data_IF_949580895990
#
_entry.id   IF_949580895990
#
_cell.length_a   1.000
_cell.length_b   1.000
_cell.length_c   1.000
_cell.angle_alpha   90.00
_cell.angle_beta   90.00
_cell.angle_gamma   90.00
#
_symmetry.space_group_name_H-M   'P 1'
#
loop_
_entity.id
_entity.type
_entity.pdbx_description
1 polymer ?
#
# COMPACT_ATOMS: atom_id res chain seq x y z
N UNK A 1 -2.89 21.32 -36.23
CA UNK A 1 -2.04 20.74 -35.38
C UNK A 1 -2.96 20.30 -34.14
N UNK A 2 -2.70 19.17 -33.37
CA UNK A 2 -3.26 18.30 -32.84
C UNK A 2 -3.15 18.80 -31.51
N UNK A 3 -4.53 19.35 -30.82
CA UNK A 3 -4.09 19.91 -29.62
C UNK A 3 -3.75 19.11 -28.24
N UNK A 4 -2.53 19.34 -28.23
CA UNK A 4 -1.63 18.36 -26.85
C UNK A 4 -2.47 18.13 -25.52
N UNK A 5 -3.64 18.98 -25.18
CA UNK A 5 -4.70 18.85 -24.43
C UNK A 5 -5.33 17.39 -24.51
N UNK A 6 -5.75 17.37 -25.54
CA UNK A 6 -6.84 15.61 -26.42
C UNK A 6 -5.80 14.70 -26.28
N UNK A 7 -4.99 15.13 -26.75
CA UNK A 7 -3.80 13.92 -26.60
C UNK A 7 -3.17 13.16 -25.26
N UNK A 8 -3.45 14.13 -24.20
CA UNK A 8 -3.08 13.91 -23.00
C UNK A 8 -4.39 13.18 -22.06
N UNK A 9 -5.11 13.97 -22.44
CA UNK A 9 -7.05 13.27 -22.28
C UNK A 9 -6.72 11.81 -22.40
N UNK A 10 -6.74 11.53 -24.13
CA UNK A 10 -7.22 10.24 -24.46
C UNK A 10 -5.67 9.68 -24.35
N UNK A 11 -4.62 9.32 -23.73
CA UNK A 11 -3.82 8.77 -22.85
C UNK A 11 -3.93 8.24 -21.47
N UNK A 12 -4.63 9.71 -20.73
CA UNK A 12 -4.88 9.05 -19.72
C UNK A 12 -5.97 7.91 -19.67
N UNK A 13 -7.27 8.33 -20.57
CA UNK A 13 -8.29 7.62 -20.95
C UNK A 13 -7.91 6.19 -21.46
N UNK A 14 -6.58 6.06 -22.64
CA UNK A 14 -6.63 4.84 -23.26
C UNK A 14 -5.80 4.06 -21.88
N UNK A 15 -5.00 4.92 -21.10
CA UNK A 15 -4.19 3.86 -20.41
C UNK A 15 -4.77 3.12 -19.50
N UNK A 16 -6.19 4.05 -18.92
CA UNK A 16 -7.64 3.00 -17.83
C UNK A 16 -7.44 2.14 -18.97
N UNK A 17 -8.42 2.38 -20.24
CA UNK A 17 -8.92 1.28 -21.46
C UNK A 17 -8.17 0.19 -21.54
N UNK A 18 -6.59 0.18 -21.85
CA UNK A 18 -5.90 -0.36 -21.92
C UNK A 18 -5.71 -1.62 -21.18
N UNK A 19 -5.48 -0.64 -19.79
CA UNK A 19 -5.11 -1.47 -18.19
C UNK A 19 -7.08 -2.85 -18.20
N UNK A 20 -8.33 -2.08 -18.54
CA UNK A 20 -9.58 -2.99 -18.44
C UNK A 20 -9.51 -3.67 -19.62
N UNK A 21 -8.99 -3.47 -20.39
CA UNK A 21 -8.85 -4.78 -21.72
C UNK A 21 -7.91 -6.22 -21.86
N UNK A 22 -7.10 -5.58 -20.85
CA UNK A 22 -6.09 -6.29 -20.71
C UNK A 22 -6.33 -7.81 -19.93
N UNK A 23 -7.85 -7.72 -19.36
CA UNK A 23 -8.68 -8.85 -18.46
C UNK A 23 -9.02 -9.87 -19.19
N UNK A 24 -8.06 -10.21 -20.56
CA UNK A 24 -8.85 -11.43 -21.88
C UNK A 24 -8.03 -12.06 -22.30
N UNK A 25 -6.65 -12.43 -21.51
CA UNK A 25 -6.03 -13.02 -22.41
C UNK A 25 -4.67 -13.62 -21.52
N UNK A 26 -5.28 -14.85 -20.80
CA UNK A 26 -4.45 -16.02 -20.03
C UNK A 26 -5.23 -17.67 -20.05
N UNK A 27 -5.44 -18.14 -21.35
CA UNK A 27 -5.87 -19.33 -20.82
C UNK A 27 -4.37 -20.20 -20.61
N UNK A 28 -4.38 -21.15 -19.16
CA UNK A 28 -3.90 -22.08 -18.89
C UNK A 28 -2.23 -21.51 -18.99
N UNK A 29 -2.16 -22.28 -17.76
CA UNK A 29 -0.30 -22.77 -17.44
C UNK A 29 0.42 -21.89 -16.44
N UNK A 30 -0.19 -22.34 -15.13
CA UNK A 30 1.11 -22.00 -14.09
C UNK A 30 2.01 -20.77 -13.95
N UNK A 31 2.22 -20.62 -12.63
CA UNK A 31 2.90 -19.72 -11.61
C UNK A 31 2.72 -18.03 -12.25
N UNK A 32 2.03 -18.06 -12.42
CA UNK A 32 2.13 -16.66 -12.92
C UNK A 32 1.24 -15.40 -11.69
N UNK A 33 2.07 -13.93 -11.57
CA UNK A 33 2.02 -13.51 -10.25
C UNK A 33 0.05 -13.07 -9.77
N UNK A 34 -0.06 -12.31 -8.65
CA UNK A 34 -1.32 -12.76 -8.55
C UNK A 34 -1.77 -14.22 -8.15
N UNK A 35 -3.03 -13.59 -7.38
CA UNK A 35 -4.38 -14.85 -7.19
C UNK A 35 -3.90 -16.37 -6.19
N UNK A 36 -2.74 -16.84 -7.11
CA UNK A 36 -2.22 -18.15 -6.47
C UNK A 36 -1.83 -18.11 -5.61
N UNK A 37 -0.71 -17.28 -5.33
CA UNK A 37 0.74 -16.41 -4.34
C UNK A 37 -0.49 -15.82 -2.96
N UNK A 38 -1.53 -15.27 -3.08
CA UNK A 38 -2.40 -14.74 -1.94
C UNK A 38 -1.79 -15.33 -0.44
N UNK A 39 -1.63 -14.52 0.49
CA UNK A 39 -1.55 -15.01 1.68
C UNK A 39 -0.26 -15.49 1.94
N UNK A 40 0.43 -15.86 1.06
CA UNK A 40 1.99 -16.47 1.19
C UNK A 40 3.16 -15.65 1.35
N UNK A 41 2.81 -14.64 1.26
CA UNK A 41 3.69 -13.20 1.56
C UNK A 41 4.21 -13.35 3.07
N UNK A 42 5.09 -12.60 3.71
CA UNK A 42 5.70 -11.67 4.71
C UNK A 42 5.12 -10.25 4.75
N UNK A 43 5.37 -9.47 5.55
CA UNK A 43 5.23 -8.28 6.01
C UNK A 43 4.15 -7.72 4.84
N UNK A 44 3.10 -8.29 5.31
CA UNK A 44 1.36 -7.89 4.49
C UNK A 44 1.22 -6.53 4.49
N UNK A 45 1.72 -5.80 6.06
CA UNK A 45 1.34 -4.64 6.37
C UNK A 45 1.69 -3.64 5.30
N UNK A 46 2.85 -3.86 4.87
CA UNK A 46 3.52 -3.47 3.73
C UNK A 46 2.84 -3.00 2.61
N UNK A 47 1.56 -3.38 2.61
CA UNK A 47 0.17 -3.71 1.07
C UNK A 47 -0.73 -2.24 1.86
N UNK A 48 -0.58 -2.13 3.23
CA UNK A 48 -1.99 -1.12 3.66
C UNK A 48 -1.71 0.09 3.13
N UNK A 49 -2.64 1.14 2.58
CA UNK A 49 -2.17 2.39 2.28
C UNK A 49 -2.12 3.37 2.95
N UNK A 50 -1.01 4.59 3.01
CA UNK A 50 -1.42 5.57 4.06
C UNK A 50 -1.63 7.01 3.64
N UNK A 51 -1.79 7.50 4.42
CA UNK A 51 -2.49 9.32 4.42
C UNK A 51 -3.69 9.37 3.39
N UNK A 52 -4.57 9.81 3.96
CA UNK A 52 -5.91 10.10 3.93
C UNK A 52 -5.74 10.98 2.06
N UNK A 53 -4.39 11.45 1.62
CA UNK A 53 -5.28 12.46 0.82
C UNK A 53 -5.07 12.02 -0.38
N UNK A 54 -4.77 10.61 -0.58
CA UNK A 54 -3.94 9.31 -1.52
C UNK A 54 -4.74 8.01 -1.66
N UNK A 55 -5.74 7.77 -0.64
CA UNK A 55 -5.95 6.44 -0.58
C UNK A 55 -7.24 6.88 -1.22
N UNK A 56 -8.08 7.59 -1.84
CA UNK A 56 -9.19 7.68 -2.61
C UNK A 56 -9.21 7.53 -4.31
N UNK A 57 -7.55 6.32 -4.68
CA UNK A 57 -7.87 6.60 -5.93
C UNK A 57 -6.27 6.60 -6.50
N UNK A 58 -6.60 7.08 -7.53
CA UNK A 58 -5.18 7.07 -8.85
C UNK A 58 -4.47 8.14 -8.59
N UNK A 59 -3.42 8.28 -8.83
CA UNK A 59 -1.95 9.43 -8.95
C UNK A 59 -1.53 9.31 -8.08
N UNK A 60 -1.06 9.05 -7.20
CA UNK A 60 -0.52 8.99 -5.63
C UNK A 60 0.94 9.04 -6.35
N UNK A 61 1.52 8.45 -6.94
CA UNK A 61 2.75 7.67 -7.60
C UNK A 61 3.18 8.98 -8.11
N UNK A 62 2.41 9.79 -8.86
CA UNK A 62 2.97 10.93 -9.98
C UNK A 62 2.77 11.85 -8.94
N UNK A 63 2.08 12.15 -8.10
CA UNK A 63 1.80 13.33 -7.29
C UNK A 63 2.37 13.38 -6.15
N UNK A 64 2.36 12.64 -5.22
CA UNK A 64 2.50 12.20 -3.95
C UNK A 64 3.95 13.16 -3.90
N UNK A 65 3.93 14.24 -2.74
CA UNK A 65 4.74 15.26 -2.46
C UNK A 65 4.71 15.05 -0.89
N UNK A 66 6.51 15.68 -0.30
CA UNK A 66 6.41 15.68 1.34
C UNK A 66 6.40 14.72 1.88
N UNK A 67 6.19 14.40 3.04
CA UNK A 67 6.29 13.36 4.20
C UNK A 67 5.11 11.96 3.40
N UNK A 68 4.38 12.27 3.27
CA UNK A 68 3.24 11.64 2.34
C UNK A 68 3.86 10.82 1.05
N UNK A 69 4.86 11.33 0.24
CA UNK A 69 5.82 10.74 -0.62
C UNK A 69 6.51 9.35 -0.01
N UNK A 70 6.98 9.78 1.05
CA UNK A 70 7.66 8.64 1.36
C UNK A 70 7.30 6.80 1.39
N UNK A 71 5.94 6.76 1.54
CA UNK A 71 5.57 5.88 1.01
C UNK A 71 4.78 5.54 -0.34
N UNK A 72 4.63 6.39 -0.78
CA UNK A 72 3.78 6.23 -2.24
C UNK A 72 4.67 6.29 -3.14
N UNK A 73 5.50 6.93 -3.62
CA UNK A 73 6.96 7.71 -4.33
C UNK A 73 7.92 8.54 -3.91
N UNK A 74 9.04 7.56 -3.01
CA UNK A 74 9.79 9.00 -2.31
C UNK A 74 10.74 9.75 -3.39
N UNK A 75 10.21 9.77 -4.62
CA UNK A 75 10.76 11.47 -5.55
C UNK A 75 10.09 12.58 -5.47
N UNK A 76 9.14 12.46 -4.49
CA UNK A 76 8.21 12.94 -4.38
C UNK A 76 8.27 14.56 -2.85
N UNK A 77 9.17 13.20 -2.33
CA UNK A 77 9.77 14.09 -1.28
C UNK A 77 10.56 15.27 -1.28
N UNK A 78 11.36 15.50 -2.31
CA UNK A 78 12.07 16.31 -2.70
C UNK A 78 11.39 17.79 -3.19
N UNK A 79 9.75 17.42 -3.51
CA UNK A 79 8.50 18.49 -4.18
C UNK A 79 8.39 18.81 -3.42
N UNK A 80 8.32 18.67 -1.34
CA UNK A 80 8.25 19.36 -0.49
C UNK A 80 8.05 20.68 -0.61
N UNK A 81 6.71 21.90 -0.53
CA UNK A 81 6.35 23.48 -0.56
C UNK A 81 7.66 23.82 0.53
N UNK A 82 7.81 23.33 1.77
CA UNK A 82 7.96 23.57 2.57
C UNK A 82 9.31 22.84 3.52
N UNK A 83 10.35 23.72 3.95
CA UNK A 83 11.64 23.65 4.51
C UNK A 83 11.47 22.25 5.50
N UNK A 84 10.50 22.23 6.49
CA UNK A 84 9.90 20.81 7.27
C UNK A 84 9.13 20.41 6.94
N UNK A 85 8.61 19.38 6.90
CA UNK A 85 6.98 18.67 7.47
C UNK A 85 7.15 17.68 8.14
N UNK A 86 5.53 17.44 8.82
CA UNK A 86 5.18 17.13 9.62
C UNK A 86 4.09 16.08 9.20
N UNK A 87 3.68 15.08 9.36
CA UNK A 87 2.55 13.97 8.73
C UNK A 87 2.02 12.86 9.88
N UNK A 88 1.27 13.08 10.74
CA UNK A 88 0.51 11.80 11.29
C UNK A 88 -0.80 11.68 10.91
N UNK A 89 -0.95 10.17 10.69
CA UNK A 89 -2.27 9.55 10.14
C UNK A 89 -2.51 8.40 10.59
N UNK A 90 -3.72 7.78 10.67
CA UNK A 90 -4.47 7.23 11.63
C UNK A 90 -5.55 6.57 10.47
N UNK A 91 -5.67 5.38 10.24
CA UNK A 91 -6.61 4.67 9.68
C UNK A 91 -7.48 3.46 10.41
N UNK A 92 -8.62 3.54 10.59
CA UNK A 92 -9.37 2.16 10.99
C UNK A 92 -9.53 1.10 9.67
N UNK A 93 -9.00 -0.03 10.17
CA UNK A 93 -8.93 -1.01 9.13
C UNK A 93 -9.97 -1.91 9.67
N UNK A 94 -10.01 -3.23 8.69
CA UNK A 94 -11.29 -4.17 9.27
C UNK A 94 -11.01 -5.03 10.44
N UNK A 95 -11.94 -5.40 11.13
CA UNK A 95 -11.53 -6.25 12.39
C UNK A 95 -11.03 -5.60 13.45
N UNK A 96 -11.72 -4.05 13.48
CA UNK A 96 -10.99 -3.68 14.75
C UNK A 96 -9.37 -2.89 14.84
N UNK A 97 -8.76 -3.32 13.53
CA UNK A 97 -7.02 -3.02 13.60
C UNK A 97 -7.09 -1.51 13.18
N UNK A 98 -5.81 -1.55 13.28
CA UNK A 98 -5.84 0.26 13.10
C UNK A 98 -4.32 0.52 12.91
N UNK A 99 -4.32 1.05 11.75
CA UNK A 99 -2.75 1.61 11.24
C UNK A 99 -2.36 2.83 11.89
N UNK A 100 -0.90 3.22 12.47
CA UNK A 100 -0.45 4.36 12.42
C UNK A 100 0.60 4.99 11.78
N UNK A 101 0.50 6.50 10.82
CA UNK A 101 2.13 5.99 10.17
C UNK A 101 2.13 7.79 10.90
N UNK A 102 3.49 8.08 11.35
CA UNK A 102 4.04 9.35 11.20
C UNK A 102 5.39 9.28 10.38
N UNK A 103 5.92 10.91 10.20
CA UNK A 103 7.25 10.87 9.62
C UNK A 103 7.58 12.62 9.70
N UNK A 104 8.38 13.10 9.34
CA UNK A 104 9.21 14.32 9.27
C UNK A 104 9.94 13.89 8.20
N UNK A 105 9.95 15.03 6.89
CA UNK A 105 10.97 15.35 6.21
C UNK A 105 11.67 16.94 6.61
N UNK A 106 12.98 17.31 5.97
CA UNK A 106 14.05 18.14 5.37
C UNK A 106 14.38 18.08 4.57
N UNK A 107 13.85 19.74 3.84
CA UNK A 107 14.40 20.08 2.31
C UNK A 107 15.45 20.73 2.39
N UNK A 108 16.21 20.41 1.90
CA UNK A 108 18.37 21.26 2.10
C UNK A 108 18.09 21.57 0.57
N UNK A 109 18.10 22.55 0.34
CA UNK A 109 17.76 23.11 -1.79
C UNK A 109 16.96 21.70 -2.42
N UNK A 110 18.20 21.37 -3.24
CA UNK A 110 17.28 20.17 -4.06
C UNK A 110 17.23 18.48 -3.38
N UNK A 111 18.05 18.41 -2.13
CA UNK A 111 17.86 17.55 -1.54
C UNK A 111 16.77 17.46 -0.69
N UNK A 112 15.87 16.53 0.21
CA UNK A 112 15.31 16.12 0.87
C UNK A 112 15.70 14.89 1.51
N UNK A 113 15.61 14.76 3.31
CA UNK A 113 15.67 13.89 3.58
C UNK A 113 14.87 13.67 4.88
N UNK A 114 14.08 12.39 4.92
CA UNK A 114 12.79 11.81 5.68
C UNK A 114 13.14 10.82 6.81
N UNK A 115 12.18 10.87 7.78
CA UNK A 115 11.98 9.22 8.37
C UNK A 115 10.84 9.45 8.41
N UNK A 116 10.49 8.30 8.34
CA UNK A 116 8.68 7.46 8.85
C UNK A 116 9.24 6.28 9.47
N UNK A 117 7.94 6.28 10.42
CA UNK A 117 7.39 5.22 11.09
C UNK A 117 5.78 4.63 10.84
N UNK A 118 6.03 3.19 10.25
CA UNK A 118 4.51 3.10 10.85
C UNK A 118 3.91 1.88 11.72
N UNK A 119 3.18 1.69 12.30
CA UNK A 119 2.80 0.17 13.06
C UNK A 119 1.10 -0.16 13.10
N UNK A 120 1.21 -1.71 12.73
CA UNK A 120 -0.02 -1.90 12.46
C UNK A 120 -0.54 -2.43 14.23
N UNK A 121 -1.79 -2.30 14.38
CA UNK A 121 -2.34 -3.01 16.26
C UNK A 121 -3.40 -3.70 15.46
N UNK A 122 -3.57 -5.01 15.75
CA UNK A 122 -4.82 -5.85 15.41
C UNK A 122 -4.84 -6.59 16.29
N UNK A 123 -4.96 -5.72 17.47
CA UNK A 123 -5.37 -5.63 19.11
C UNK A 123 -5.08 -6.88 19.67
N UNK A 124 -5.86 -7.32 20.61
CA UNK A 124 -5.38 -8.33 21.72
C UNK A 124 -6.31 -10.01 21.18
N UNK A 125 -5.42 -10.84 21.03
CA UNK A 125 -5.85 -12.05 20.71
C UNK A 125 -6.19 -13.13 22.08
N UNK A 126 -6.93 -13.70 22.43
CA UNK A 126 -7.08 -14.42 23.61
C UNK A 126 -5.71 -15.79 22.92
N UNK A 127 -5.40 -16.06 24.13
CA UNK A 127 -5.22 -17.73 24.40
C UNK A 127 -5.71 -18.60 24.27
N UNK A 128 -5.96 -18.98 23.55
CA UNK A 128 -7.17 -20.64 23.63
C UNK A 128 -6.08 -22.06 23.99
N UNK A 129 -6.71 -22.92 24.39
CA UNK A 129 -6.10 -24.30 24.66
C UNK A 129 -6.95 -25.09 24.56
N UNK A 130 -6.43 -26.75 24.17
CA UNK A 130 -7.54 -27.78 24.05
C UNK A 130 -8.54 -28.10 25.40
N UNK A 131 -7.38 -27.67 26.40
CA UNK A 131 -8.36 -27.71 27.72
C UNK A 131 -9.35 -26.01 28.21
N UNK A 132 -9.39 -25.09 27.23
CA UNK A 132 -9.71 -23.98 27.74
C UNK A 132 -10.36 -23.27 26.42
N UNK A 133 -10.89 -23.84 25.21
CA UNK A 133 -11.49 -23.46 24.26
C UNK A 133 -11.80 -21.77 24.44
N UNK A 134 -12.03 -21.43 25.55
CA UNK A 134 -13.41 -20.21 25.43
C UNK A 134 -12.27 -19.15 26.07
N UNK A 135 -10.86 -19.59 26.31
CA UNK A 135 -9.63 -18.93 26.50
C UNK A 135 -8.92 -19.20 27.89
N UNK A 136 -7.98 -19.13 28.15
CA UNK A 136 -7.26 -19.60 29.07
C UNK A 136 -7.14 -18.07 30.14
N UNK A 137 -8.02 -16.89 29.87
CA UNK A 137 -7.11 -15.87 30.37
C UNK A 137 -6.03 -14.78 30.01
N UNK A 138 -5.47 -15.56 29.56
CA UNK A 138 -4.11 -14.76 28.58
C UNK A 138 -4.38 -14.17 27.19
N UNK A 139 -3.92 -13.00 27.24
CA UNK A 139 -4.02 -12.13 25.83
C UNK A 139 -2.17 -12.12 25.11
N UNK A 140 -2.20 -11.95 23.76
CA UNK A 140 -1.17 -11.69 23.61
C UNK A 140 -1.94 -10.41 22.80
N UNK A 141 -0.50 -9.55 21.98
CA UNK A 141 -1.19 -8.90 20.20
C UNK A 141 -0.25 -8.91 19.92
N UNK A 142 -0.17 -9.56 18.51
CA UNK A 142 0.94 -9.31 17.51
C UNK A 142 1.62 -7.80 17.26
N UNK A 143 2.78 -7.37 17.18
CA UNK A 143 3.35 -6.52 16.91
C UNK A 143 3.72 -6.39 15.38
N UNK A 144 3.51 -5.19 14.76
CA UNK A 144 4.19 -4.89 13.41
C UNK A 144 4.87 -3.45 13.39
N UNK A 145 5.79 -3.68 12.97
CA UNK A 145 6.54 -2.46 13.36
C UNK A 145 7.05 -2.12 11.70
N UNK A 146 7.13 -0.89 11.05
CA UNK A 146 7.67 -0.57 10.04
C UNK A 146 9.10 1.19 10.54
N UNK A 147 10.05 1.01 10.18
CA UNK A 147 10.89 2.14 10.02
C UNK A 147 11.37 2.55 8.72
N UNK A 148 11.53 3.84 8.37
CA UNK A 148 11.81 4.23 7.24
C UNK A 148 12.71 5.44 7.19
N UNK A 149 13.68 5.27 6.21
CA UNK A 149 14.56 6.41 5.71
C UNK A 149 14.89 6.84 4.60
N UNK A 150 14.12 7.99 4.28
CA UNK A 150 14.28 8.41 2.72
C UNK A 150 15.22 9.38 2.85
N UNK A 151 15.79 9.08 1.26
CA UNK A 151 16.68 10.63 0.36
C UNK A 151 15.76 10.83 -1.44
N UNK A 152 15.69 11.79 -0.61
CA UNK A 152 14.88 12.26 -3.06
C UNK A 152 15.68 13.33 -2.86
N UNK A 153 15.93 13.81 -4.31
CA UNK A 153 16.57 14.98 -4.83
C UNK A 153 15.49 15.39 -5.85
N UNK A 154 15.96 16.52 -6.24
CA UNK A 154 15.43 17.42 -7.86
C UNK A 154 16.36 17.16 -8.51
N UNK A 155 16.49 16.55 -9.69
CA UNK A 155 17.44 16.49 -10.75
C UNK A 155 16.98 17.99 -11.28
N UNK A 156 16.15 18.18 -11.90
CA UNK A 156 15.95 18.95 -12.48
C UNK A 156 14.32 20.03 -12.08
N UNK A 157 14.04 20.87 -12.52
CA UNK A 157 13.23 21.20 -12.42
C UNK A 157 11.67 20.87 -12.46
N UNK A 158 11.91 19.78 -13.37
CA UNK A 158 10.55 18.91 -14.07
C UNK A 158 10.94 17.26 -13.39
N UNK A 159 12.07 17.11 -12.86
CA UNK A 159 12.44 15.97 -12.73
C UNK A 159 12.46 15.70 -11.14
N UNK A 160 12.28 14.53 -10.46
CA UNK A 160 13.04 14.52 -9.25
C UNK A 160 13.12 12.79 -9.33
N UNK A 161 13.60 12.26 -7.91
CA UNK A 161 14.52 10.90 -7.88
C UNK A 161 14.46 10.84 -6.26
N UNK A 162 13.84 9.90 -5.79
CA UNK A 162 13.87 8.96 -4.36
C UNK A 162 14.35 7.72 -4.16
N UNK A 163 15.03 7.59 -3.39
CA UNK A 163 14.98 6.29 -2.49
C UNK A 163 14.76 5.71 -1.12
N UNK A 164 14.20 4.83 -0.29
CA UNK A 164 13.59 4.53 1.14
C UNK A 164 14.32 3.57 1.13
N UNK A 165 14.63 3.78 2.34
CA UNK A 165 15.46 2.26 3.26
C UNK A 165 14.15 1.74 4.33
N UNK A 166 13.78 0.38 4.58
CA UNK A 166 12.35 0.65 5.24
C UNK A 166 13.05 -0.83 6.29
N UNK A 167 12.68 -0.91 7.39
CA UNK A 167 13.27 -1.90 7.94
C UNK A 167 11.79 -2.53 8.80
N UNK A 168 10.87 -4.05 8.40
CA UNK A 168 10.02 -4.25 8.72
C UNK A 168 10.24 -5.23 9.88
N UNK A 169 9.48 -5.19 11.15
CA UNK A 169 9.79 -6.38 12.44
C UNK A 169 8.25 -7.18 12.51
N UNK A 170 7.69 -8.05 12.28
CA UNK A 170 6.88 -8.88 12.93
C UNK A 170 7.18 -9.81 13.96
N UNK A 171 6.43 -9.17 15.17
CA UNK A 171 6.04 -10.36 16.20
C UNK A 171 5.15 -10.87 16.73
N UNK A 172 5.25 -12.57 17.04
CA UNK A 172 3.53 -12.98 17.24
C UNK A 172 4.01 -14.13 18.19
N UNK A 173 4.37 -13.58 19.77
CA UNK A 173 4.05 -13.98 21.05
C UNK A 173 5.87 -14.32 21.23
N UNK A 174 6.44 -15.10 20.91
CA UNK A 174 7.70 -15.75 21.52
C UNK A 174 8.54 -16.14 20.01
N UNK A 175 7.82 -15.39 18.80
CA UNK A 175 8.56 -15.80 17.09
C UNK A 175 8.44 -14.14 16.92
N UNK A 176 9.75 -13.60 16.71
CA UNK A 176 9.98 -12.40 15.47
C UNK A 176 10.75 -12.65 13.88
N UNK A 177 9.98 -11.91 13.27
CA UNK A 177 10.42 -11.93 11.97
C UNK A 177 11.21 -10.69 11.33
N UNK A 178 12.04 -10.33 11.07
CA UNK A 178 12.59 -8.64 10.30
C UNK A 178 13.13 -8.91 9.00
N UNK A 179 12.36 -8.13 8.06
CA UNK A 179 12.96 -7.56 6.73
C UNK A 179 13.65 -6.68 6.10
N UNK A 180 14.42 -6.25 5.43
CA UNK A 180 15.06 -4.44 5.00
C UNK A 180 14.16 -5.04 3.75
N UNK A 181 13.60 -3.83 3.20
CA UNK A 181 13.79 -3.13 1.69
C UNK A 181 13.79 -2.26 1.28
N UNK A 182 13.96 -2.06 0.66
CA UNK A 182 14.11 -0.60 -0.64
C UNK A 182 12.90 0.08 -1.58
N UNK A 183 12.51 1.15 -1.35
CA UNK A 183 11.93 1.29 -2.29
C UNK A 183 12.72 2.55 -3.33
N UNK A 184 12.31 2.72 -4.35
CA UNK A 184 12.88 3.94 -5.77
C UNK A 184 11.56 4.40 -6.44
N UNK A 185 11.84 5.70 -6.66
CA UNK A 185 10.65 6.22 -7.96
C UNK A 185 11.53 7.32 -8.34
N UNK A 186 10.67 7.78 -9.51
CA UNK A 186 11.19 9.44 -10.15
C UNK A 186 9.31 9.93 -9.93
N UNK A 187 9.29 11.21 -10.40
CA UNK A 187 8.34 11.94 -10.89
C UNK A 187 9.39 12.71 -11.75
N UNK A 188 8.16 13.02 -12.74
CA UNK A 188 8.55 14.06 -14.08
C UNK A 188 6.90 14.84 -14.00
N UNK A 189 7.33 16.28 -14.00
CA UNK A 189 6.44 17.20 -13.78
C UNK A 189 6.08 17.85 -15.35
N UNK A 190 4.77 17.94 -16.07
CA UNK A 190 4.72 18.68 -17.41
C UNK A 190 5.63 17.78 -18.40
N UNK A 191 5.01 16.49 -18.02
CA UNK A 191 5.59 14.98 -19.47
C UNK A 191 5.65 15.62 -20.53
N UNK A 192 6.70 15.57 -21.62
CA UNK A 192 6.77 15.88 -22.88
C UNK A 192 6.11 17.08 -23.52
N UNK A 193 6.68 18.37 -22.26
CA UNK A 193 5.86 19.54 -22.05
C UNK A 193 4.59 20.03 -22.53
N UNK A 194 3.52 18.91 -21.80
CA UNK A 194 2.24 19.31 -22.08
C UNK A 194 2.10 19.75 -20.50
N UNK A 195 2.32 20.94 -20.29
CA UNK A 195 1.50 21.42 -19.03
C UNK A 195 0.48 20.73 -17.87
N UNK A 196 0.58 20.59 -16.82
CA UNK A 196 -0.43 19.53 -16.06
C UNK A 196 -0.32 18.20 -16.32
N UNK A 197 0.40 17.68 -17.04
CA UNK A 197 0.88 16.06 -17.32
C UNK A 197 2.19 15.73 -16.44
N UNK A 198 1.55 15.49 -15.54
CA UNK A 198 2.63 14.12 -14.30
C UNK A 198 2.79 13.04 -14.71
N UNK A 199 3.64 12.73 -14.80
CA UNK A 199 4.45 11.22 -14.21
C UNK A 199 4.38 10.82 -13.56
N UNK A 200 4.88 9.49 -12.91
CA UNK A 200 5.59 8.88 -11.87
C UNK A 200 4.93 7.29 -12.21
N UNK A 201 6.80 6.62 -11.52
CA UNK A 201 6.75 5.08 -11.25
C UNK A 201 7.55 5.04 -10.12
N UNK A 202 7.29 3.61 -9.95
CA UNK A 202 8.30 3.45 -8.34
C UNK A 202 7.70 1.85 -8.07
N UNK A 203 8.71 1.49 -7.83
CA UNK A 203 9.16 0.07 -7.16
C UNK A 203 9.25 0.37 -5.28
N UNK A 204 8.30 -0.33 -4.99
CA UNK A 204 8.71 -0.77 -3.64
C UNK A 204 8.48 -1.86 -3.03
N UNK A 205 9.22 -2.36 -1.40
CA UNK A 205 9.27 -3.19 -1.21
C UNK A 205 10.20 -4.49 -1.64
N UNK A 206 11.04 -4.10 -2.73
CA UNK A 206 11.86 -4.69 -2.92
C UNK A 206 13.09 -4.94 -1.64
N UNK A 207 12.87 -6.37 -1.73
CA UNK A 207 14.01 -6.52 -0.31
C UNK A 207 14.51 -8.12 -0.50
N UNK A 208 14.92 -8.87 0.77
CA UNK A 208 14.81 -10.10 0.89
C UNK A 208 13.91 -10.89 1.93
N UNK A 209 13.78 -12.25 1.77
CA UNK A 209 12.55 -12.56 2.07
C UNK A 209 13.18 -13.05 3.73
N UNK A 210 11.51 -12.93 4.32
CA UNK A 210 11.49 -12.58 5.77
C UNK A 210 11.83 -14.01 6.41
N UNK A 211 12.80 -14.32 7.24
CA UNK A 211 12.96 -15.64 7.97
C UNK A 211 12.42 -15.34 9.82
N UNK A 212 11.49 -15.73 10.20
CA UNK A 212 11.17 -16.22 11.82
C UNK A 212 12.22 -16.70 12.27
N UNK A 213 12.27 -15.81 13.71
CA UNK A 213 13.24 -16.43 14.74
C UNK A 213 12.99 -16.34 16.29
N UNK A 214 13.07 -17.00 16.85
CA UNK A 214 12.59 -16.79 18.39
C UNK A 214 12.15 -18.62 19.24
N UNK A 215 12.19 -18.38 20.46
CA UNK A 215 12.10 -19.52 21.52
C UNK A 215 11.15 -19.75 21.46
N UNK A 216 9.69 -19.55 20.30
CA UNK A 216 8.91 -20.50 20.23
C UNK A 216 8.58 -21.51 19.33
N UNK A 217 9.75 -21.23 18.29
CA UNK A 217 10.48 -22.56 17.24
C UNK A 217 11.25 -23.58 17.88
N UNK A 218 11.51 -23.34 19.32
CA UNK A 218 11.74 -24.90 19.99
C UNK A 218 10.51 -25.84 20.47
N UNK A 219 10.66 -26.86 19.97
CA UNK A 219 9.91 -28.11 20.58
C UNK A 219 10.49 -29.22 20.55
N UNK A 220 10.01 -29.79 22.14
CA UNK A 220 10.80 -31.14 22.77
C UNK A 220 10.87 -32.31 21.70
N UNK A 221 12.23 -32.52 21.06
CA UNK A 221 11.97 -34.27 20.43
C UNK A 221 12.96 -35.24 21.08
N UNK A 222 12.62 -36.15 20.97
CA UNK A 222 13.36 -37.69 21.01
C UNK A 222 13.89 -38.10 20.06
N UNK A 223 15.10 -38.62 20.00
CA UNK A 223 15.90 -38.77 18.79
C UNK A 223 16.05 -40.08 18.64
N UNK A 224 15.08 -40.84 17.71
CA UNK A 224 14.52 -42.25 17.26
C UNK A 224 15.90 -43.24 17.07
N UNK A 225 15.85 -43.95 18.23
CA UNK A 225 16.69 -45.36 18.33
C UNK A 225 17.42 -44.97 19.26
N UNK A 226 17.55 -43.92 20.20
CA UNK A 226 18.21 -43.78 21.16
C UNK A 226 17.44 -43.23 22.66
N UNK A 227 18.35 -44.08 23.74
CA UNK A 227 17.89 -43.84 25.04
C UNK A 227 18.05 -42.42 25.86
N UNK A 228 18.29 -41.56 25.02
CA UNK A 228 18.42 -39.94 25.16
C UNK A 228 17.60 -39.29 26.18
N UNK A 229 17.73 -38.31 26.75
CA UNK A 229 16.77 -37.79 27.21
C UNK A 229 15.94 -36.23 26.14
N UNK A 230 15.07 -36.19 26.52
CA UNK A 230 13.91 -35.46 25.37
C UNK A 230 14.97 -34.04 25.55
N UNK A 231 15.45 -33.65 24.40
CA UNK A 231 15.98 -32.27 24.11
C UNK A 231 15.43 -31.37 23.71
N UNK A 232 15.68 -29.75 23.39
CA UNK A 232 14.70 -28.92 22.64
C UNK A 232 15.83 -28.90 21.60
N UNK A 233 14.73 -29.04 20.47
CA UNK A 233 15.36 -28.68 18.83
C UNK A 233 14.42 -27.73 18.47
N UNK A 234 15.43 -27.18 17.61
CA UNK A 234 14.47 -25.61 16.86
C UNK A 234 14.11 -25.98 15.41
N UNK A 235 12.97 -26.02 15.03
CA UNK A 235 12.56 -26.31 13.76
C UNK A 235 12.92 -24.89 12.94
N UNK A 236 13.08 -25.05 12.24
CA UNK A 236 13.57 -24.14 11.20
C UNK A 236 12.90 -23.73 10.04
N UNK A 237 12.19 -22.28 10.62
CA UNK A 237 10.92 -22.23 9.50
C UNK A 237 11.74 -21.83 8.06
N UNK A 238 10.56 -21.55 6.92
CA UNK A 238 10.70 -21.63 5.63
C UNK A 238 11.01 -20.07 5.92
N UNK A 239 11.85 -19.46 4.77
CA UNK A 239 11.79 -18.08 4.33
C UNK A 239 10.32 -17.36 3.87
N UNK A 240 9.97 -16.19 3.83
CA UNK A 240 8.72 -15.79 3.18
C UNK A 240 9.01 -14.45 2.86
N UNK A 241 9.09 -14.41 1.37
CA UNK A 241 9.28 -13.50 0.18
C UNK A 241 8.11 -12.10 0.96
N UNK A 242 8.72 -10.98 0.52
CA UNK A 242 8.30 -9.77 1.06
C UNK A 242 7.51 -9.13 -0.65
N UNK A 243 6.04 -8.51 -0.23
CA UNK A 243 5.51 -8.10 -1.10
C UNK A 243 5.87 -7.05 -2.49
N UNK A 244 6.93 -7.22 -3.77
CA UNK A 244 7.16 -6.19 -3.99
C UNK A 244 6.26 -5.25 -4.75
N UNK A 245 6.27 -4.15 -5.02
CA UNK A 245 5.07 -3.49 -5.79
C UNK A 245 5.88 -2.90 -7.02
N UNK A 246 5.62 -3.03 -7.92
CA UNK A 246 5.43 -1.95 -9.22
C UNK A 246 4.99 -1.17 -9.70
N UNK A 247 4.65 0.29 -9.46
CA UNK A 247 3.11 1.13 -9.85
C UNK A 247 3.90 2.41 -11.12
N UNK A 248 2.94 2.67 -11.92
CA UNK A 248 2.89 3.82 -12.50
C UNK A 248 1.68 4.57 -12.55
N UNK A 249 2.02 5.81 -12.71
CA UNK A 249 1.07 6.63 -12.52
C UNK A 249 1.01 8.01 -13.15
N UNK A 250 -0.20 8.32 -13.74
CA UNK A 250 -0.21 9.32 -14.62
C UNK A 250 -1.23 10.62 -13.69
N UNK A 251 -1.40 12.02 -14.04
CA UNK A 251 -2.43 12.67 -13.69
C UNK A 251 -2.44 13.86 -14.26
N UNK A 252 -3.17 14.22 -14.70
CA UNK A 252 -3.62 15.72 -15.88
C UNK A 252 -4.77 16.57 -15.45
N UNK A 253 -3.77 18.06 -15.26
CA UNK A 253 -4.94 18.88 -14.62
C UNK A 253 -5.68 19.61 -15.83
N UNK A 254 -6.86 19.06 -16.11
CA UNK A 254 -8.05 19.26 -17.25
C UNK A 254 -8.25 20.62 -17.33
N UNK A 255 -8.69 21.25 -15.81
CA UNK A 255 -8.89 22.98 -15.95
C UNK A 255 -8.10 23.23 -14.63
N UNK A 256 -8.10 24.11 -14.52
CA UNK A 256 -7.77 25.16 -12.94
C UNK A 256 -8.98 24.15 -11.75
N UNK A 257 -7.85 23.72 -10.57
CA UNK A 257 -8.56 23.08 -9.42
C UNK A 257 -9.16 21.91 -9.64
N UNK A 258 -9.30 21.25 -11.34
CA UNK A 258 -9.72 20.08 -11.98
C UNK A 258 -8.63 19.07 -12.00
N UNK A 259 -8.27 18.05 -11.46
CA UNK A 259 -7.10 16.63 -11.78
C UNK A 259 -8.08 15.48 -11.70
N UNK A 260 -7.53 15.18 -12.92
CA UNK A 260 -7.91 13.16 -13.35
C UNK A 260 -6.39 12.62 -13.23
N UNK A 261 -6.25 11.42 -12.56
CA UNK A 261 -5.20 10.13 -12.18
C UNK A 261 -5.17 8.95 -12.17
N UNK A 262 -4.72 8.22 -12.95
CA UNK A 262 -4.79 7.03 -12.82
C UNK A 262 -3.14 6.45 -12.12
N UNK A 263 -3.28 5.24 -11.56
CA UNK A 263 -2.26 4.47 -11.15
C UNK A 263 -2.67 3.05 -11.67
N UNK A 264 -1.40 2.35 -12.30
CA UNK A 264 -1.49 1.15 -12.53
C UNK A 264 -0.79 0.42 -11.30
N UNK A 265 -1.12 -0.63 -11.00
CA UNK A 265 -0.29 -1.29 -9.55
C UNK A 265 -0.20 -2.76 -10.36
N UNK A 266 1.05 -3.04 -9.98
CA UNK A 266 1.71 -4.94 -10.09
C UNK A 266 2.12 -5.19 -8.81
N UNK A 267 1.17 -6.43 -8.13
CA UNK A 267 1.71 -7.03 -7.13
C UNK A 267 2.44 -8.40 -7.29
N UNK A 268 3.50 -9.11 -6.99
CA UNK A 268 4.00 -10.12 -7.21
C UNK A 268 2.81 -11.06 -6.36
N UNK A 269 2.32 -11.17 -5.53
CA UNK A 269 1.73 -11.64 -4.90
C UNK A 269 -0.31 -11.92 -4.73
N UNK A 270 -0.44 -10.50 -5.29
CA UNK A 270 -2.02 -10.43 -5.30
C UNK A 270 -2.29 -9.35 -6.81
N UNK A 271 -3.40 -9.72 -6.68
CA UNK A 271 -3.89 -9.19 -8.61
C UNK A 271 -3.52 -8.36 -9.00
N UNK A 272 -3.38 -8.07 -10.21
CA UNK A 272 -2.93 -6.29 -10.48
C UNK A 272 -4.06 -5.41 -10.17
N UNK A 273 -3.74 -4.09 -9.97
CA UNK A 273 -5.11 -2.63 -9.03
C UNK A 273 -5.02 -1.98 -10.85
N UNK A 274 -5.79 -1.29 -11.04
CA UNK A 274 -6.00 -0.24 -11.77
C UNK A 274 -7.00 1.09 -11.03
N UNK A 275 -6.26 2.08 -10.29
CA UNK A 275 -7.18 3.45 -9.44
C UNK A 275 -7.24 4.35 -10.34
N UNK A 276 -8.77 4.84 -10.25
CA UNK A 276 -8.67 5.89 -11.47
C UNK A 276 -9.61 7.20 -9.87
N UNK A 277 -8.92 8.27 -10.68
CA UNK A 277 -9.51 9.60 -9.01
C UNK A 277 -9.70 11.02 -10.24
N UNK A 278 -10.66 11.13 -9.45
CA UNK A 278 -10.69 13.00 -10.19
C UNK A 278 -10.55 13.44 -8.60
N UNK A 279 -10.02 14.96 -8.54
CA UNK A 279 -9.88 15.67 -7.67
C UNK A 279 -10.39 17.36 -7.76
N UNK A 280 -11.03 17.85 -7.03
CA UNK A 280 -11.51 19.43 -7.55
C UNK A 280 -10.79 20.28 -6.09
N UNK A 281 -9.85 21.13 -6.45
CA UNK A 281 -9.09 22.07 -5.30
C UNK A 281 -10.19 23.55 -5.71
N UNK A 282 -10.23 23.81 -4.64
CA UNK A 282 -10.47 25.16 -4.08
C UNK A 282 -9.38 25.88 -3.37
N UNK A 283 -8.26 26.65 -3.87
CA UNK A 283 -6.99 27.28 -3.49
C UNK A 283 -7.23 27.88 -1.98
N UNK A 284 -6.58 27.23 -1.38
CA UNK A 284 -6.66 27.74 0.12
C UNK A 284 -7.75 27.28 1.03
N UNK A 285 -8.57 26.62 0.34
CA UNK A 285 -9.88 26.22 1.35
C UNK A 285 -9.44 25.02 1.23
N UNK A 286 -10.01 24.39 0.35
CA UNK A 286 -10.56 23.00 0.35
C UNK A 286 -10.10 22.25 -1.14
N UNK A 287 -9.93 20.89 -1.19
CA UNK A 287 -9.87 19.97 -1.83
C UNK A 287 -10.87 18.40 -1.67
N UNK A 288 -11.71 18.18 -2.80
CA UNK A 288 -12.65 17.08 -2.79
C UNK A 288 -11.81 15.96 -3.94
N UNK A 289 -12.17 15.45 -3.36
CA UNK A 289 -11.27 13.36 -4.07
C UNK A 289 -12.61 12.58 -3.97
N UNK A 290 -12.94 11.82 -5.09
CA UNK A 290 -13.37 10.94 -5.30
C UNK A 290 -12.12 10.14 -6.20
N UNK A 291 -12.74 8.42 -5.74
CA UNK A 291 -11.28 7.55 -6.56
C UNK A 291 -12.94 6.37 -6.85
N UNK A 292 -11.89 5.30 -7.67
CA UNK A 292 -12.38 3.88 -8.18
C UNK A 292 -11.36 3.34 -8.09
N UNK A 293 -11.44 2.15 -7.35
CA UNK A 293 -10.16 0.97 -7.21
C UNK A 293 -10.92 -0.36 -8.34
N UNK A 294 -10.32 -1.05 -9.30
CA UNK A 294 -10.38 -1.89 -9.69
C UNK A 294 -9.41 -2.83 -9.69
N UNK A 295 -9.67 -4.04 -9.79
CA UNK A 295 -8.69 -5.18 -9.67
C UNK A 295 -8.69 -6.38 -11.28
N UNK A 296 -7.65 -6.30 -11.71
CA UNK A 296 -7.31 -6.44 -13.31
C UNK A 296 -8.24 -8.34 -14.06
N UNK A 297 -7.88 -9.10 -12.49
CA UNK A 297 -8.44 -10.08 -13.01
C UNK A 297 -9.54 -11.06 -12.04
N UNK A 298 -10.59 -11.73 -12.21
CA UNK A 298 -11.41 -12.40 -11.63
C UNK A 298 -11.06 -13.53 -11.37
N UNK A 299 -10.21 -14.30 -10.33
CA UNK A 299 -10.20 -15.58 -9.87
C UNK A 299 -11.15 -16.85 -10.78
N UNK A 300 -11.52 -17.65 -11.71
CA UNK A 300 -11.98 -18.68 -11.59
C UNK A 300 -11.61 -19.63 -10.63
N UNK A 301 -11.91 -20.07 -9.62
CA UNK A 301 -11.45 -21.26 -9.15
C UNK A 301 -12.11 -22.17 -9.93
N UNK A 302 -11.50 -23.05 -10.95
CA UNK A 302 -12.40 -24.38 -11.07
C UNK A 302 -11.57 -25.04 -9.88
N UNK A 303 -12.81 -25.73 -8.66
CA UNK A 303 -12.83 -26.93 -7.83
C UNK A 303 -12.32 -28.36 -8.71
N UNK A 304 -11.09 -28.43 -8.88
CA UNK A 304 -10.40 -29.70 -9.44
C UNK A 304 -10.39 -30.62 -8.16
N UNK A 305 -11.95 -30.88 -7.78
CA UNK A 305 -12.26 -31.77 -6.95
C UNK A 305 -12.13 -33.32 -7.70
N UNK A 306 -10.88 -33.71 -7.34
CA UNK A 306 -10.92 -35.37 -7.49
C UNK A 306 -12.02 -36.53 -7.18
N UNK A 307 -13.35 -35.94 -7.44
CA UNK A 307 -14.34 -37.16 -6.83
C UNK A 307 -15.21 -36.57 -8.58
N UNK A 308 -15.11 -38.19 -9.32
CA UNK A 308 -15.52 -38.43 -10.32
C UNK A 308 -17.19 -38.47 -10.41
N UNK A 309 -17.39 -37.49 -10.40
CA UNK A 309 -19.03 -37.04 -10.79
C UNK A 309 -19.04 -35.87 -11.19
N UNK A 310 -19.24 -35.47 -12.46
CA UNK A 310 -19.66 -34.69 -13.28
C UNK A 310 -20.36 -33.53 -13.42
N UNK A 311 -20.75 -33.06 -12.17
CA UNK A 311 -21.81 -31.98 -12.16
C UNK A 311 -21.59 -31.01 -12.64
N UNK A 312 -21.91 -30.11 -14.46
CA UNK A 312 -21.76 -29.39 -14.96
C UNK A 312 -22.19 -28.11 -14.39
N UNK A 313 -22.30 -27.66 -12.87
CA UNK A 313 -22.41 -26.39 -12.56
C UNK A 313 -21.50 -26.19 -11.86
N UNK A 314 -20.30 -25.30 -12.67
CA UNK A 314 -18.96 -24.63 -12.20
C UNK A 314 -19.37 -23.77 -11.58
N UNK A 315 -19.60 -23.58 -10.18
CA UNK A 315 -19.85 -22.36 -9.17
C UNK A 315 -19.04 -21.36 -9.46
N UNK A 316 -19.31 -20.44 -10.52
CA UNK A 316 -18.02 -19.20 -10.15
C UNK A 316 -17.81 -18.72 -8.76
N UNK A 317 -17.05 -18.75 -8.20
CA UNK A 317 -16.44 -18.02 -6.70
C UNK A 317 -16.05 -16.67 -6.99
N UNK A 318 -16.98 -15.81 -7.14
CA UNK A 318 -16.83 -14.41 -7.82
C UNK A 318 -16.16 -14.29 -5.91
N UNK A 319 -14.59 -13.73 -5.95
CA UNK A 319 -13.84 -13.84 -4.94
C UNK A 319 -14.07 -12.29 -4.99
N UNK A 320 -14.96 -11.35 -4.04
CA UNK A 320 -15.09 -9.95 -4.23
C UNK A 320 -13.99 -9.69 -3.09
N UNK A 321 -13.21 -8.46 -3.63
CA UNK A 321 -12.16 -7.68 -2.69
C UNK A 321 -12.78 -6.66 -1.76
N UNK A 322 -11.74 -6.93 -0.37
CA UNK A 322 -12.45 -5.74 0.52
C UNK A 322 -12.69 -4.39 0.09
N UNK A 323 -11.74 -3.86 -0.53
CA UNK A 323 -11.65 -3.01 -0.94
C UNK A 323 -11.82 -2.18 -2.54
N UNK A 324 -13.16 -2.94 -3.18
CA UNK A 324 -13.19 -2.89 -4.56
C UNK A 324 -14.09 -2.13 -4.28
N UNK A 325 -14.24 -0.76 -5.11
CA UNK A 325 -15.29 0.34 -4.50
C UNK A 325 -14.80 1.60 -5.19
N UNK A 326 -16.25 2.60 -4.81
CA UNK A 326 -15.74 3.73 -4.93
C UNK A 326 -15.27 3.94 -3.32
N UNK A 327 -13.80 5.21 -3.42
CA UNK A 327 -13.54 6.35 -2.17
C UNK A 327 -13.77 7.57 -2.26
N UNK A 328 -14.13 8.20 -0.93
CA UNK A 328 -14.16 9.62 -1.03
C UNK A 328 -13.53 9.96 0.13
N UNK A 329 -12.75 11.75 -0.63
CA UNK A 329 -11.76 11.77 0.33
C UNK A 329 -12.02 13.48 0.04
N UNK A 330 -11.33 14.48 1.09
CA UNK A 330 -11.40 15.66 1.34
C UNK A 330 -9.88 16.07 2.47
N UNK A 331 -9.07 17.07 1.75
CA UNK A 331 -8.38 18.14 2.43
C UNK A 331 -8.63 19.60 2.73
N UNK A 332 -8.69 19.70 4.15
CA UNK A 332 -9.15 21.24 4.49
C UNK A 332 -7.84 21.87 4.63
N UNK A 333 -7.71 22.89 4.32
CA UNK A 333 -6.41 23.71 4.26
C UNK A 333 -6.43 24.66 5.71
N UNK A 334 -5.89 24.91 6.55
CA UNK A 334 -5.83 25.47 7.90
C UNK A 334 -4.78 26.96 7.83
N UNK A 335 -4.51 27.10 6.63
CA UNK A 335 -3.17 27.66 6.82
C UNK A 335 -4.13 29.52 7.09
N UNK A 336 -4.65 29.74 6.31
CA UNK A 336 -6.03 30.78 6.29
C UNK A 336 -6.15 31.06 8.51
N UNK A 337 -6.13 29.97 8.68
CA UNK A 337 -6.67 29.86 10.15
C UNK A 337 -5.82 30.20 11.10
N UNK A 338 -4.32 29.21 10.90
CA UNK A 338 -3.37 28.97 11.93
C UNK A 338 -1.77 29.78 11.90
N UNK A 339 -1.86 30.42 10.60
CA UNK A 339 -0.77 31.07 9.86
C UNK A 339 0.46 30.20 9.87
N UNK A 340 0.15 28.41 9.49
CA UNK A 340 1.19 27.98 9.30
C UNK A 340 0.27 27.00 8.18
N UNK A 341 1.68 26.39 7.35
CA UNK A 341 0.67 25.24 6.28
C UNK A 341 0.12 24.04 6.85
N UNK A 342 -0.97 24.04 7.76
CA UNK A 342 -1.60 22.73 7.96
C UNK A 342 -2.67 22.73 6.87
N UNK A 343 -2.50 20.91 6.97
CA UNK A 343 -3.94 20.88 6.54
C UNK A 343 -4.37 19.23 7.29
N UNK A 344 -5.81 19.18 7.07
CA UNK A 344 -6.17 17.79 7.68
C UNK A 344 -7.18 16.99 6.14
N UNK A 345 -6.23 16.25 6.22
CA UNK A 345 -7.09 15.18 5.29
C UNK A 345 -8.18 14.27 5.84
N UNK A 346 -8.99 13.75 5.37
CA UNK A 346 -10.19 12.65 5.47
C UNK A 346 -10.15 12.03 4.43
N UNK A 347 -10.47 10.36 4.55
CA UNK A 347 -10.76 9.68 3.25
C UNK A 347 -11.67 8.28 4.34
N UNK A 348 -12.64 8.21 3.05
CA UNK A 348 -13.71 7.15 3.90
C UNK A 348 -13.47 5.65 2.65
N UNK A 349 -13.28 5.00 2.40
CA UNK A 349 -13.52 3.66 1.80
C UNK A 349 -14.33 2.61 1.99
N UNK A 350 -15.18 2.75 2.02
CA UNK A 350 -16.05 1.09 1.56
C UNK A 350 -15.85 0.40 1.98
N UNK A 351 -16.16 -0.80 2.39
CA UNK A 351 -16.18 -2.15 2.53
C UNK A 351 -17.13 -3.07 1.74
N UNK A 352 -16.62 -3.94 0.87
CA UNK A 352 -18.22 -4.65 -0.15
C UNK A 352 -18.59 -5.68 0.55
N UNK A 353 -17.73 -6.01 1.76
CA UNK A 353 -18.43 -7.27 2.49
C UNK A 353 -19.56 -6.81 4.05
N UNK A 354 -20.81 -7.25 4.17
CA UNK A 354 -21.22 -7.63 4.62
C UNK A 354 -20.75 -8.37 6.37
N UNK A 355 -20.17 -7.26 7.18
CA UNK A 355 -19.81 -8.26 8.15
C UNK A 355 -18.20 -7.35 8.58
N UNK A 356 -18.04 -6.69 7.68
CA UNK A 356 -16.80 -5.93 8.28
C UNK A 356 -16.79 -4.94 8.34
N UNK A 357 -16.53 -3.62 9.21
CA UNK A 357 -16.42 -2.18 9.51
C UNK A 357 -15.37 -1.28 7.75
N UNK A 358 -16.30 -0.21 7.41
CA UNK A 358 -15.89 0.71 6.30
C UNK A 358 -14.15 1.23 6.82
N UNK A 359 -13.45 1.43 6.15
CA UNK A 359 -12.06 2.25 6.60
C UNK A 359 -12.12 3.51 6.18
N UNK A 360 -11.68 4.09 7.19
CA UNK A 360 -11.55 5.65 7.36
C UNK A 360 -10.15 6.11 7.74
N UNK A 361 -9.77 7.26 7.38
CA UNK A 361 -8.35 7.79 7.51
C UNK A 361 -8.24 8.98 7.76
N UNK A 362 -7.80 9.92 8.70
CA UNK A 362 -7.61 10.67 9.16
C UNK A 362 -6.15 11.25 8.87
N UNK A 363 -5.95 12.01 8.46
CA UNK A 363 -3.99 12.28 8.20
C UNK A 363 -4.24 14.44 8.70
N UNK A 364 -3.03 14.91 9.56
CA UNK A 364 -2.39 16.01 9.48
C UNK A 364 -1.62 15.93 9.31
N UNK A 365 -1.32 17.31 8.33
CA UNK A 365 0.40 17.63 7.70
C UNK A 365 0.48 19.52 8.35
N UNK A 366 1.80 19.06 9.03
CA UNK A 366 2.24 20.70 9.34
C UNK A 366 2.92 20.51 8.27
N UNK A 367 3.58 21.85 7.79
CA UNK A 367 4.55 22.47 7.02
C UNK A 367 5.11 23.72 7.72
N UNK A 368 6.37 23.57 7.97
CA UNK A 368 7.14 24.80 8.40
C UNK A 368 8.33 25.46 7.58
#
# INVERSE_FOLDING_TARGET
MINKRIIAITAVLAFSLNALTAQGRYEYGGDLAGGARNGTSSAVSLLIPQGAAYLTGGGAVATATGVGAAYWNPAGMARATNNLETTFSQRSHFADMSVLFAGAAVKLGNNSFGVSIRSLDVGEIPVTTVFSPDGTGEKFSPSNFTAGLTFSRMMSAKTSMGVTVNTTSEGFRRVKGTAMTFDAGVQYVDFLNVTGLDVGVAVRNFGRPMRYEGSGLLTKAVEVGTDRLTQFMKIEPAEFDVPMLFEMGLAYDVMPGLQVSGTYESNNFEQDKVKLMGAYTLPGLLTVRAGMLMETETVERTDDSRTTTVDESSSKVEIDNLYDGFSFGGTVYLQRYLGSNASIDYAYIPTGFSGFDDSSVFTLNVGF
#
